data_IF_818437354113
#
_entry.id   IF_818437354113
#
_cell.length_a   1.000
_cell.length_b   1.000
_cell.length_c   1.000
_cell.angle_alpha   90.00
_cell.angle_beta   90.00
_cell.angle_gamma   90.00
#
_symmetry.space_group_name_H-M   'P 1'
#
loop_
_entity.id
_entity.type
_entity.pdbx_description
1 polymer ?
#
# COMPACT_ATOMS: atom_id res chain seq x y z
N UNK A 1 1.17 0.67 -12.59
CA UNK A 1 0.20 1.81 -12.12
C UNK A 1 -0.15 2.81 -13.03
N UNK A 2 -1.41 3.81 -12.60
CA UNK A 2 -1.69 4.97 -13.61
C UNK A 2 -1.89 5.95 -12.63
N UNK A 3 -1.77 6.91 -13.09
CA UNK A 3 -2.27 8.49 -12.84
C UNK A 3 -3.35 8.64 -12.36
N UNK A 4 -3.95 8.57 -11.04
CA UNK A 4 -5.03 9.02 -10.71
C UNK A 4 -5.91 10.69 -11.23
N UNK A 5 -5.24 11.24 -10.82
CA UNK A 5 -5.16 12.51 -10.29
C UNK A 5 -3.64 13.49 -10.43
N UNK A 6 -3.58 14.46 -12.08
CA UNK A 6 -2.77 15.56 -11.96
C UNK A 6 -3.59 16.61 -11.83
N UNK A 7 -3.18 17.71 -10.49
CA UNK A 7 -3.50 18.50 -9.65
C UNK A 7 -2.96 19.97 -9.81
N UNK A 8 -2.29 19.97 -10.47
CA UNK A 8 -1.35 21.34 -11.01
C UNK A 8 -1.29 21.23 -12.64
N UNK A 9 -1.17 22.66 -12.89
CA UNK A 9 -0.53 22.97 -14.43
C UNK A 9 0.80 22.91 -14.48
N UNK A 10 1.79 23.02 -15.77
CA UNK A 10 2.90 23.02 -15.85
C UNK A 10 3.56 24.65 -15.06
N UNK A 11 4.13 24.75 -14.98
CA UNK A 11 4.67 26.36 -14.76
C UNK A 11 3.58 26.87 -13.43
N UNK A 12 2.84 25.69 -12.78
CA UNK A 12 2.01 26.93 -11.51
C UNK A 12 3.37 26.92 -10.78
N UNK A 13 2.95 28.43 -9.68
CA UNK A 13 3.80 27.99 -8.35
C UNK A 13 3.38 26.85 -7.61
N UNK A 14 3.77 26.12 -6.74
CA UNK A 14 3.21 25.24 -5.62
C UNK A 14 3.69 25.97 -3.75
N UNK A 15 3.33 25.32 -3.08
CA UNK A 15 3.54 25.94 -1.66
C UNK A 15 3.69 24.46 -0.64
N UNK A 16 4.47 24.51 0.04
CA UNK A 16 4.20 23.72 0.97
C UNK A 16 3.34 22.85 1.48
N UNK A 17 3.27 21.00 1.35
CA UNK A 17 2.00 20.17 1.66
C UNK A 17 1.01 20.00 0.53
N UNK A 18 1.31 20.90 -0.63
CA UNK A 18 0.01 20.94 -2.16
C UNK A 18 0.57 19.72 -2.38
N UNK A 19 -0.29 18.82 -2.45
CA UNK A 19 -0.80 17.46 -3.32
C UNK A 19 -0.72 18.39 -4.88
N UNK A 20 0.25 17.60 -6.04
CA UNK A 20 -0.14 17.57 -7.01
C UNK A 20 -0.21 16.65 -7.99
N UNK A 21 -0.26 15.25 -7.47
CA UNK A 21 -0.63 14.18 -8.33
C UNK A 21 -1.09 13.27 -7.03
N UNK A 22 -1.75 12.59 -7.79
CA UNK A 22 -2.00 10.99 -6.81
C UNK A 22 -1.90 10.11 -8.03
N UNK A 23 -1.43 8.74 -7.01
CA UNK A 23 -1.02 7.33 -8.07
C UNK A 23 -1.65 6.56 -7.71
N UNK A 24 -2.25 5.77 -8.92
CA UNK A 24 -3.23 4.25 -8.20
C UNK A 24 -2.24 3.58 -8.31
N UNK A 25 -1.41 2.34 -7.61
CA UNK A 25 -0.89 1.52 -7.84
C UNK A 25 -0.80 0.67 -9.11
N UNK A 26 -0.61 -0.91 -9.37
CA UNK A 26 -1.19 -1.83 -10.29
C UNK A 26 -1.08 -2.73 -9.50
N UNK A 27 -1.93 -3.68 -9.45
CA UNK A 27 -1.62 -5.10 -8.51
C UNK A 27 -0.44 -5.68 -8.29
N UNK A 28 0.52 -5.44 -9.52
CA UNK A 28 1.76 -6.28 -9.52
C UNK A 28 2.85 -5.76 -8.32
N UNK A 29 2.81 -3.94 -7.84
CA UNK A 29 3.42 -3.48 -7.43
C UNK A 29 2.51 -3.31 -5.69
N UNK A 30 1.62 -3.56 -5.97
CA UNK A 30 0.91 -3.76 -4.56
C UNK A 30 0.91 -5.65 -3.90
N UNK A 31 1.43 -6.17 -4.56
CA UNK A 31 1.64 -7.55 -4.74
C UNK A 31 2.87 -7.84 -4.13
N UNK A 32 4.19 -6.69 -4.77
CA UNK A 32 4.98 -6.53 -4.19
C UNK A 32 5.79 -5.97 -2.78
N UNK A 33 4.76 -4.99 -2.48
CA UNK A 33 4.90 -4.10 -1.50
C UNK A 33 4.46 -5.11 -0.14
N UNK A 34 3.84 -5.72 -0.56
CA UNK A 34 3.04 -7.16 0.15
C UNK A 34 3.77 -8.02 0.53
N UNK A 35 4.80 -8.25 -0.14
CA UNK A 35 5.60 -9.56 -0.24
C UNK A 35 6.48 -8.69 0.53
N UNK A 36 7.31 -7.62 0.23
CA UNK A 36 8.05 -6.64 0.97
C UNK A 36 7.99 -7.01 2.15
N UNK A 37 6.92 -6.74 2.90
CA UNK A 37 5.96 -6.03 4.27
C UNK A 37 6.05 -7.58 4.91
N UNK A 38 6.35 -8.75 4.32
CA UNK A 38 6.15 -10.21 4.95
C UNK A 38 7.69 -10.45 5.61
N UNK A 39 8.48 -9.73 4.64
CA UNK A 39 10.10 -9.86 5.43
C UNK A 39 11.22 -9.09 6.04
N UNK A 40 10.04 -7.77 6.02
CA UNK A 40 11.16 -6.38 6.55
C UNK A 40 9.54 -5.82 7.41
N UNK A 41 8.23 -5.78 7.28
CA UNK A 41 7.58 -5.49 8.46
C UNK A 41 7.88 -5.25 9.66
N UNK A 42 7.00 -5.03 10.14
CA UNK A 42 6.81 -4.35 11.74
C UNK A 42 5.39 -4.45 12.03
N UNK A 43 5.75 -4.73 13.37
CA UNK A 43 4.00 -4.86 14.66
C UNK A 43 3.13 -3.12 13.78
N UNK A 44 3.97 -2.18 13.90
CA UNK A 44 3.44 -0.72 13.54
C UNK A 44 2.79 -0.73 12.09
N UNK A 45 3.09 -1.58 11.21
CA UNK A 45 2.33 -2.24 10.01
C UNK A 45 1.02 -2.44 9.69
N UNK A 46 0.81 -3.55 11.11
CA UNK A 46 -0.32 -3.84 10.72
C UNK A 46 -1.36 -2.97 11.05
N UNK A 47 -1.58 -1.98 11.43
CA UNK A 47 -2.92 -0.68 11.52
C UNK A 47 -3.28 -0.54 9.88
N UNK A 48 -1.55 -0.60 9.18
CA UNK A 48 -2.12 -0.26 7.75
C UNK A 48 -2.56 -1.39 6.89
N UNK A 49 -1.88 -2.78 6.96
CA UNK A 49 -2.54 -3.81 6.49
C UNK A 49 -3.96 -4.07 6.65
N UNK A 50 -4.58 -4.02 8.28
CA UNK A 50 -5.61 -3.49 8.69
C UNK A 50 -6.63 -3.03 7.82
N UNK A 51 -6.25 -1.64 7.40
CA UNK A 51 -7.08 -0.59 6.75
C UNK A 51 -6.90 -0.78 5.09
N UNK A 52 -6.00 -1.12 4.98
CA UNK A 52 -5.79 -1.97 3.21
C UNK A 52 -6.46 -3.15 3.21
N UNK A 53 -6.90 -4.11 4.32
CA UNK A 53 -7.90 -5.07 4.09
C UNK A 53 -9.39 -4.98 3.69
N UNK A 54 -9.77 -3.37 4.00
CA UNK A 54 -10.94 -2.90 3.70
C UNK A 54 -11.63 -2.56 2.44
N UNK A 55 -10.63 -2.21 1.96
CA UNK A 55 -10.46 -1.71 0.71
C UNK A 55 -10.65 -2.49 -0.62
N UNK A 56 -11.05 -2.33 -1.82
CA UNK A 56 -11.65 -2.32 -3.55
C UNK A 56 -10.40 -3.59 -3.95
N UNK A 57 -9.06 -2.93 -2.93
CA UNK A 57 -8.26 -3.68 -4.02
C UNK A 57 -7.78 -4.58 -3.43
N UNK A 58 -8.73 -5.23 -2.45
CA UNK A 58 -8.50 -6.87 -1.77
C UNK A 58 -9.30 -7.30 -2.33
N UNK A 59 -10.06 -6.96 -3.40
CA UNK A 59 -11.25 -7.89 -4.18
C UNK A 59 -10.49 -8.56 -5.25
N UNK A 60 -9.39 -8.78 -5.35
CA UNK A 60 -8.87 -9.60 -5.77
C UNK A 60 -8.01 -10.92 -5.19
N UNK A 61 -8.41 -12.15 -5.49
CA UNK A 61 -7.77 -13.19 -4.49
C UNK A 61 -6.71 -13.57 -4.20
N UNK A 62 -5.35 -13.12 -5.28
CA UNK A 62 -4.33 -13.49 -4.96
C UNK A 62 -3.93 -12.30 -4.28
N UNK A 63 -4.09 -11.11 -4.25
CA UNK A 63 -3.95 -9.84 -3.39
C UNK A 63 -4.40 -10.10 -2.01
N UNK A 64 -5.60 -10.45 -1.92
CA UNK A 64 -6.10 -10.97 -0.39
C UNK A 64 -5.16 -11.89 0.69
N UNK A 65 -5.14 -13.16 -0.46
CA UNK A 65 -4.35 -13.73 -0.11
C UNK A 65 -2.58 -13.55 0.27
N UNK A 66 -2.05 -12.87 -0.41
CA UNK A 66 -0.82 -12.24 0.07
C UNK A 66 -0.72 -11.42 1.67
N UNK A 67 -1.84 -10.58 1.47
CA UNK A 67 -2.23 -9.69 2.60
C UNK A 67 -2.28 -10.47 3.86
N UNK A 68 -2.90 -11.77 3.82
CA UNK A 68 -2.82 -12.84 4.99
C UNK A 68 -1.86 -13.55 5.14
N UNK A 69 -1.10 -13.80 4.06
CA UNK A 69 0.07 -14.20 4.51
C UNK A 69 1.12 -13.44 5.41
N UNK A 70 1.06 -11.93 5.07
CA UNK A 70 1.79 -10.98 4.92
C UNK A 70 1.81 -10.58 7.01
N UNK A 71 0.73 -10.51 7.25
CA UNK A 71 -0.32 -9.97 8.38
C UNK A 71 0.78 -11.19 9.09
N UNK A 72 0.40 -12.29 8.78
CA UNK A 72 0.74 -13.81 9.78
C UNK A 72 2.16 -13.94 9.76
N UNK A 73 3.01 -13.56 9.13
CA UNK A 73 4.74 -13.10 9.32
C UNK A 73 5.28 -11.71 10.21
N UNK A 74 4.51 -10.69 10.05
CA UNK A 74 4.63 -9.72 10.67
C UNK A 74 4.55 -10.26 12.47
N UNK A 75 2.85 -10.80 12.46
CA UNK A 75 2.31 -11.17 13.86
C UNK A 75 3.62 -12.11 14.37
N UNK A 76 3.63 -13.17 13.84
CA UNK A 76 4.69 -14.45 14.08
C UNK A 76 5.74 -13.35 14.68
N UNK A 77 6.41 -12.22 13.71
CA UNK A 77 7.82 -11.69 14.19
C UNK A 77 7.41 -11.06 15.35
N UNK A 78 6.57 -10.71 15.47
CA UNK A 78 6.22 -9.56 16.91
C UNK A 78 5.68 -10.04 17.85
N UNK A 79 5.82 -11.32 18.06
CA UNK A 79 5.68 -12.68 19.00
C UNK A 79 6.91 -13.09 19.74
N UNK A 80 8.05 -13.08 18.86
CA UNK A 80 9.26 -13.24 19.36
C UNK A 80 10.52 -12.28 19.46
#
# INVERSE_FOLDING_TARGET
GTIGRIVVKEGEPIAAGRIILSLTPDRATINDALRALQYVGTKDDLPLLESFSKGTATNDAETKQQLVVTTKAIEARAKN
#
